data_IF_326156199402
#
_entry.id   IF_326156199402
#
_cell.length_a   1.000
_cell.length_b   1.000
_cell.length_c   1.000
_cell.angle_alpha   90.00
_cell.angle_beta   90.00
_cell.angle_gamma   90.00
#
_symmetry.space_group_name_H-M   'P 1'
#
loop_
_entity.id
_entity.type
_entity.pdbx_description
1 polymer ?
#
# COMPACT_ATOMS: atom_id res chain seq x y z
N UNK A 1 -12.28 0.84 -11.05
CA UNK A 1 -10.99 0.24 -10.68
C UNK A 1 -10.58 0.62 -9.70
N UNK A 2 -9.95 -0.41 -8.44
CA UNK A 2 -9.70 -0.18 -7.40
C UNK A 2 -8.10 -0.83 -7.36
N UNK A 3 -7.17 0.65 -6.65
CA UNK A 3 -5.99 0.53 -7.03
C UNK A 3 -5.40 0.23 -5.52
N UNK A 4 -3.88 -0.64 -5.36
CA UNK A 4 -3.60 -0.77 -4.09
C UNK A 4 -2.67 -0.04 -3.72
N UNK A 5 -2.21 0.77 -2.51
CA UNK A 5 -1.26 1.67 -1.85
C UNK A 5 0.12 1.29 -1.76
N UNK A 6 0.27 0.07 -1.75
CA UNK A 6 1.50 -0.94 -1.90
C UNK A 6 2.00 -1.11 -3.19
N UNK A 7 3.33 -0.21 -4.23
CA UNK A 7 3.71 -0.91 -5.02
C UNK A 7 5.45 -0.67 -5.55
N UNK A 8 5.68 -1.14 -6.25
CA UNK A 8 7.24 -0.69 -6.47
C UNK A 8 6.91 -0.85 -8.18
N UNK A 9 7.43 -0.02 -9.40
CA UNK A 9 8.18 0.42 -10.38
C UNK A 9 9.55 0.62 -10.25
N UNK A 10 10.31 0.26 -11.33
CA UNK A 10 11.69 0.53 -11.67
C UNK A 10 12.01 0.71 -13.18
N UNK A 11 12.50 1.56 -13.79
CA UNK A 11 13.19 2.04 -15.21
C UNK A 11 14.28 2.52 -15.29
N UNK A 12 14.77 1.68 -15.75
CA UNK A 12 16.12 1.82 -16.12
C UNK A 12 16.29 2.64 -17.76
N UNK A 13 17.39 3.50 -17.93
CA UNK A 13 17.24 4.23 -19.45
C UNK A 13 18.51 4.48 -19.45
N UNK A 14 18.73 3.85 -21.11
CA UNK A 14 20.41 4.82 -21.50
C UNK A 14 20.68 4.92 -22.36
N UNK A 15 21.32 6.48 -22.17
CA UNK A 15 21.26 7.34 -23.53
C UNK A 15 22.58 7.35 -23.61
N UNK A 16 23.18 8.72 -24.27
CA UNK A 16 24.49 8.80 -25.24
C UNK A 16 25.30 9.62 -23.73
N UNK A 17 24.77 10.28 -22.85
CA UNK A 17 24.91 10.94 -21.45
C UNK A 17 25.12 10.07 -20.78
N UNK A 18 24.77 8.91 -20.77
CA UNK A 18 25.03 7.97 -19.76
C UNK A 18 23.52 7.11 -19.36
N UNK A 19 23.99 6.06 -18.23
CA UNK A 19 22.78 5.57 -17.67
C UNK A 19 22.33 5.73 -16.71
N UNK A 20 20.72 5.67 -16.83
CA UNK A 20 20.01 6.29 -14.94
C UNK A 20 18.63 5.32 -14.58
N UNK A 21 19.22 5.30 -13.58
CA UNK A 21 17.49 4.21 -12.97
C UNK A 21 16.81 5.04 -11.98
N UNK A 22 15.43 5.26 -12.42
CA UNK A 22 14.65 5.25 -11.65
C UNK A 22 13.88 4.38 -10.63
N UNK A 23 13.44 4.56 -9.62
CA UNK A 23 12.75 3.36 -9.14
C UNK A 23 11.75 4.58 -7.77
N UNK A 24 9.98 3.99 -7.95
CA UNK A 24 9.09 4.77 -7.20
C UNK A 24 8.93 3.36 -6.33
N UNK A 25 8.39 4.05 -5.38
CA UNK A 25 7.67 2.72 -4.26
C UNK A 25 6.56 3.48 -3.40
N UNK A 26 5.80 3.13 -3.15
CA UNK A 26 4.42 2.88 -2.33
C UNK A 26 4.30 2.49 -0.53
N UNK A 27 3.92 2.92 0.27
CA UNK A 27 3.75 2.34 0.91
C UNK A 27 2.16 2.73 2.15
N UNK A 28 1.32 2.55 2.38
CA UNK A 28 0.49 2.64 3.21
C UNK A 28 0.63 3.41 4.02
N UNK A 29 -0.05 4.87 3.63
CA UNK A 29 -0.20 6.07 4.39
C UNK A 29 -1.71 6.86 4.04
N UNK A 30 -2.09 7.56 5.14
CA UNK A 30 -3.36 8.32 5.16
C UNK A 30 -3.20 9.48 4.61
N UNK A 31 -2.29 10.32 4.39
CA UNK A 31 -1.69 11.50 3.23
C UNK A 31 -1.04 10.81 2.33
N UNK A 32 -1.27 12.22 1.32
CA UNK A 32 -0.01 11.95 0.37
C UNK A 32 1.15 12.51 0.86
N UNK A 33 2.41 11.70 0.93
CA UNK A 33 3.62 12.15 1.04
C UNK A 33 4.90 11.63 0.28
N UNK A 34 5.50 12.57 -0.47
CA UNK A 34 6.44 12.53 -1.34
C UNK A 34 7.43 12.69 -0.64
N UNK A 35 8.24 11.34 -1.10
CA UNK A 35 10.12 11.69 -0.82
C UNK A 35 10.99 11.33 -1.63
N UNK A 36 11.95 12.41 -2.24
CA UNK A 36 12.53 12.17 -3.22
C UNK A 36 14.50 12.09 -3.09
N UNK A 37 15.10 11.36 -3.71
CA UNK A 37 16.43 11.08 -3.33
C UNK A 37 17.04 11.23 -4.68
N UNK A 38 16.99 12.37 -4.96
CA UNK A 38 17.69 13.02 -6.52
C UNK A 38 19.63 13.32 -6.11
N UNK A 39 19.99 13.19 -7.18
CA UNK A 39 21.61 13.71 -7.21
C UNK A 39 21.16 15.46 -7.14
N UNK A 40 22.44 16.28 -6.61
CA UNK A 40 22.46 17.29 -6.61
C UNK A 40 22.15 18.44 -7.69
N UNK A 41 22.83 17.70 -8.63
CA UNK A 41 22.59 18.61 -10.22
C UNK A 41 20.86 18.53 -10.73
N UNK A 42 20.07 17.41 -10.13
CA UNK A 42 19.04 17.18 -10.52
C UNK A 42 17.62 17.28 -9.39
N UNK A 43 17.92 18.27 -8.33
CA UNK A 43 17.04 18.79 -7.09
C UNK A 43 16.03 19.57 -7.71
N UNK A 44 16.35 20.51 -9.12
CA UNK A 44 15.57 21.59 -9.15
C UNK A 44 14.06 20.81 -9.60
N UNK A 45 14.25 19.25 -10.36
CA UNK A 45 13.62 18.08 -10.82
C UNK A 45 11.80 18.31 -10.05
N UNK A 46 12.66 18.45 -8.70
CA UNK A 46 11.20 18.08 -7.39
C UNK A 46 10.01 18.48 -7.62
N UNK A 47 10.05 19.88 -7.91
CA UNK A 47 8.59 20.62 -7.99
C UNK A 47 7.77 19.89 -8.97
N UNK A 48 8.62 19.64 -10.16
CA UNK A 48 8.00 18.86 -11.29
C UNK A 48 7.26 17.63 -11.15
N UNK A 49 8.21 16.81 -10.57
CA UNK A 49 8.04 15.81 -10.24
C UNK A 49 6.79 14.74 -8.92
N UNK A 50 7.04 16.04 -8.34
CA UNK A 50 5.69 15.93 -6.83
C UNK A 50 4.19 16.52 -7.60
N UNK A 51 4.21 17.47 -8.19
CA UNK A 51 3.09 17.66 -9.80
C UNK A 51 2.75 16.69 -10.06
N UNK A 52 3.51 16.11 -11.17
CA UNK A 52 3.15 14.49 -11.27
C UNK A 52 2.30 13.89 -10.79
N UNK A 53 2.96 13.51 -9.23
CA UNK A 53 2.67 12.49 -8.48
C UNK A 53 1.48 13.43 -8.00
N UNK A 54 0.95 14.02 -7.92
CA UNK A 54 -0.53 14.92 -7.20
C UNK A 54 -1.70 14.72 -8.21
N UNK A 55 -1.07 14.91 -9.42
CA UNK A 55 -2.08 14.60 -10.41
C UNK A 55 -2.95 13.39 -10.17
N UNK A 56 -1.60 12.14 -10.33
CA UNK A 56 -2.57 10.53 -10.46
C UNK A 56 -2.23 9.84 -8.89
N UNK A 57 -2.04 10.47 -7.66
CA UNK A 57 -2.16 9.79 -6.58
C UNK A 57 -2.92 10.78 -5.57
N UNK A 58 -3.72 9.86 -4.72
CA UNK A 58 -4.43 10.51 -3.54
C UNK A 58 -3.92 10.88 -2.09
N UNK A 59 -3.36 9.37 -2.00
CA UNK A 59 -2.89 9.16 -0.72
C UNK A 59 -1.84 8.27 -0.87
N UNK A 60 -0.84 7.85 0.42
CA UNK A 60 0.11 6.77 0.73
C UNK A 60 1.21 7.64 0.38
N UNK A 61 2.36 6.98 0.99
CA UNK A 61 4.02 7.30 1.49
C UNK A 61 4.60 7.11 0.31
N UNK A 62 5.08 7.85 -1.06
CA UNK A 62 5.59 7.49 -2.13
C UNK A 62 7.11 7.82 -2.17
N UNK A 63 8.18 7.40 -2.12
CA UNK A 63 9.34 7.33 -2.10
C UNK A 63 10.14 6.94 -3.67
N UNK A 64 10.62 8.03 -4.08
CA UNK A 64 11.14 7.90 -5.93
C UNK A 64 12.38 8.35 -5.56
N UNK A 65 13.33 7.47 -6.02
CA UNK A 65 14.95 7.58 -6.02
C UNK A 65 15.36 7.77 -7.92
N UNK A 66 16.46 8.75 -8.04
CA UNK A 66 16.94 8.69 -9.41
C UNK A 66 18.53 8.01 -8.88
N UNK A 67 19.19 7.29 -9.47
CA UNK A 67 20.18 7.21 -9.67
C UNK A 67 21.45 7.25 -10.89
N UNK A 68 22.29 7.90 -11.22
CA UNK A 68 23.09 7.92 -12.56
C UNK A 68 24.04 7.65 -12.38
N UNK A 69 24.94 6.66 -13.55
CA UNK A 69 25.88 6.16 -13.73
C UNK A 69 26.56 6.78 -14.81
N UNK A 70 27.86 7.54 -14.43
CA UNK A 70 28.34 8.37 -15.54
C UNK A 70 29.17 8.03 -15.76
N UNK A 71 29.62 6.26 -16.09
CA UNK A 71 30.79 5.84 -16.24
C UNK A 71 31.10 6.22 -18.09
N UNK A 72 29.93 6.57 -18.73
CA UNK A 72 30.70 6.44 -20.19
C UNK A 72 31.76 8.01 -19.89
N UNK A 73 31.56 8.58 -18.95
CA UNK A 73 32.66 10.03 -19.10
C UNK A 73 34.42 9.92 -18.94
N UNK A 74 34.62 8.18 -18.65
CA UNK A 74 35.43 7.79 -19.00
C UNK A 74 36.18 7.64 -20.32
N UNK A 75 35.48 8.14 -21.29
CA UNK A 75 36.36 7.93 -22.61
C UNK A 75 36.38 9.11 -23.31
N UNK A 76 35.81 10.07 -22.22
CA UNK A 76 35.83 11.54 -23.05
C UNK A 76 37.20 12.20 -23.26
N UNK A 77 37.61 12.95 -24.51
CA UNK A 77 38.57 13.02 -24.91
C UNK A 77 38.77 14.35 -23.85
N UNK A 78 40.18 14.32 -23.50
CA UNK A 78 40.86 14.93 -22.15
C UNK A 78 40.60 17.00 -22.24
N UNK A 79 39.40 17.37 -22.78
CA UNK A 79 39.79 18.87 -22.70
C UNK A 79 40.50 19.64 -21.91
N UNK A 80 41.26 20.28 -22.86
CA UNK A 80 42.70 20.75 -21.66
C UNK A 80 42.34 22.90 -21.86
N UNK A 81 42.60 23.37 -20.82
CA UNK A 81 41.94 24.61 -20.79
C UNK A 81 44.06 25.54 -21.07
N UNK A 82 43.95 25.36 -22.10
CA UNK A 82 45.59 25.58 -22.59
C UNK A 82 46.13 26.64 -22.20
N UNK A 83 45.08 27.90 -22.27
CA UNK A 83 45.56 29.08 -21.64
C UNK A 83 45.72 29.37 -20.14
N UNK A 84 45.02 28.70 -19.42
CA UNK A 84 45.38 28.54 -17.94
C UNK A 84 46.40 27.43 -17.42
N UNK A 85 46.30 26.32 -18.62
CA UNK A 85 48.11 25.78 -18.03
C UNK A 85 49.29 26.57 -18.60
N UNK A 86 48.59 26.93 -19.79
CA UNK A 86 49.92 27.96 -19.80
C UNK A 86 50.28 28.68 -18.59
N UNK A 87 49.57 29.84 -18.26
CA UNK A 87 49.79 30.82 -17.16
C UNK A 87 50.13 30.23 -15.71
N UNK A 88 49.64 28.49 -15.65
CA UNK A 88 50.42 27.49 -14.10
C UNK A 88 51.90 27.54 -14.74
N UNK A 89 52.13 27.25 -15.83
CA UNK A 89 53.44 26.59 -16.08
C UNK A 89 54.53 27.96 -16.16
N UNK A 90 53.99 28.78 -16.67
CA UNK A 90 55.06 30.41 -16.96
C UNK A 90 55.06 30.58 -15.22
N UNK A 91 53.87 30.90 -14.20
CA UNK A 91 54.14 30.49 -12.60
C UNK A 91 55.02 29.82 -11.90
N UNK A 92 55.03 28.38 -12.80
CA UNK A 92 55.85 27.42 -11.84
C UNK A 92 57.48 27.92 -12.10
N UNK A 93 57.58 28.40 -13.51
CA UNK A 93 58.97 28.17 -13.95
C UNK A 93 59.47 29.74 -13.35
N UNK A 94 58.36 30.94 -12.89
CA UNK A 94 59.18 32.18 -12.34
C UNK A 94 59.35 31.62 -10.90
N UNK A 95 58.85 30.78 -9.91
CA UNK A 95 58.97 30.53 -9.24
C UNK A 95 60.29 29.40 -8.90
N UNK A 96 60.37 28.79 -9.88
CA UNK A 96 61.71 27.79 -9.37
C UNK A 96 62.74 28.62 -9.80
N UNK A 97 62.73 30.16 -10.65
CA UNK A 97 63.89 30.53 -11.10
C UNK A 97 63.99 31.46 -9.60
N UNK A 98 63.05 31.82 -8.69
CA UNK A 98 63.28 32.47 -7.57
C UNK A 98 63.90 31.54 -6.56
N UNK A 99 63.37 30.65 -6.37
CA UNK A 99 63.69 29.18 -5.57
C UNK A 99 65.14 28.58 -6.00
N UNK A 100 65.88 29.08 -6.99
CA UNK A 100 66.95 28.60 -7.04
C UNK A 100 67.13 26.97 -7.57
N UNK A 101 66.28 26.30 -6.66
CA UNK A 101 66.42 24.40 -7.05
C UNK A 101 64.83 24.23 -7.15
N UNK A 102 64.01 22.63 -7.87
CA UNK A 102 63.18 22.08 -7.23
C UNK A 102 62.73 21.90 -8.99
N UNK A 103 62.15 20.74 -9.24
CA UNK A 103 61.35 20.20 -10.10
C UNK A 103 60.18 20.44 -10.54
N UNK A 104 59.65 20.67 -11.47
CA UNK A 104 58.02 21.04 -11.78
C UNK A 104 57.87 19.54 -12.61
N UNK A 105 56.33 19.15 -11.87
CA UNK A 105 56.40 18.06 -12.19
C UNK A 105 54.76 18.54 -13.21
N UNK A 106 54.97 17.70 -14.40
CA UNK A 106 54.05 18.34 -15.47
C UNK A 106 52.25 17.38 -15.02
N UNK A 107 52.44 16.39 -14.50
CA UNK A 107 51.29 15.83 -13.90
C UNK A 107 50.90 17.01 -13.11
N UNK A 108 51.28 17.75 -11.87
CA UNK A 108 50.63 18.46 -11.00
C UNK A 108 49.69 19.82 -11.70
N UNK A 109 50.91 20.27 -13.16
CA UNK A 109 50.03 21.05 -14.33
C UNK A 109 48.55 20.48 -14.46
N UNK A 110 48.58 19.02 -14.69
CA UNK A 110 46.89 18.48 -14.82
C UNK A 110 46.50 18.30 -14.03
N UNK A 111 46.93 18.52 -12.91
CA UNK A 111 45.80 18.25 -11.75
C UNK A 111 45.42 19.66 -10.97
N UNK A 112 46.01 20.89 -11.62
CA UNK A 112 45.80 21.81 -11.20
C UNK A 112 44.01 22.15 -11.50
N UNK A 113 43.12 22.05 -10.77
CA UNK A 113 41.76 23.08 -10.83
C UNK A 113 41.48 23.72 -11.94
N UNK A 114 40.63 23.33 -12.63
CA UNK A 114 40.55 23.80 -14.66
C UNK A 114 41.23 23.67 -15.30
N UNK A 115 42.60 22.86 -15.56
CA UNK A 115 43.11 22.90 -16.52
C UNK A 115 42.50 21.83 -17.41
N UNK A 116 42.06 20.84 -16.81
CA UNK A 116 41.15 20.00 -17.24
C UNK A 116 39.97 20.04 -16.75
N UNK A 117 39.26 20.22 -18.03
CA UNK A 117 37.70 20.74 -18.40
C UNK A 117 36.92 19.66 -18.24
N UNK A 118 36.45 19.60 -17.28
CA UNK A 118 34.90 18.32 -18.04
C UNK A 118 34.15 18.68 -19.08
N UNK A 119 34.00 18.05 -19.57
CA UNK A 119 32.46 18.23 -20.92
C UNK A 119 31.79 18.95 -20.27
N UNK A 120 30.95 19.70 -20.32
CA UNK A 120 30.03 20.47 -20.27
C UNK A 120 28.70 19.82 -20.58
N UNK A 121 27.78 18.72 -19.85
CA UNK A 121 26.90 18.19 -20.21
C UNK A 121 25.60 18.90 -20.03
N UNK A 122 24.56 19.12 -21.17
CA UNK A 122 23.60 19.55 -21.18
C UNK A 122 22.41 19.11 -20.26
N UNK A 123 22.72 19.74 -18.88
CA UNK A 123 21.93 19.45 -17.81
C UNK A 123 20.49 19.17 -18.26
N UNK A 124 19.88 20.65 -18.99
CA UNK A 124 18.60 20.50 -19.70
C UNK A 124 17.89 19.47 -20.17
N UNK A 125 18.77 19.16 -21.21
CA UNK A 125 18.66 18.12 -22.13
C UNK A 125 18.14 16.72 -21.46
N UNK A 126 19.17 16.26 -20.15
CA UNK A 126 19.45 15.54 -19.27
C UNK A 126 18.09 15.30 -18.83
N UNK A 127 17.46 16.78 -18.24
CA UNK A 127 16.43 16.53 -17.21
C UNK A 127 15.23 16.67 -18.00
N UNK A 128 15.00 16.52 -19.19
CA UNK A 128 13.83 16.73 -19.89
C UNK A 128 13.75 15.23 -20.05
N UNK A 129 14.83 14.49 -20.90
CA UNK A 129 15.00 12.55 -21.14
C UNK A 129 14.88 12.43 -19.46
N UNK A 130 15.01 12.57 -18.48
CA UNK A 130 14.57 11.96 -16.98
C UNK A 130 13.37 12.25 -16.66
N UNK A 131 12.34 13.72 -17.29
CA UNK A 131 11.27 13.94 -16.86
C UNK A 131 10.33 13.11 -17.67
N UNK A 132 10.82 12.60 -18.83
CA UNK A 132 9.98 11.91 -19.96
C UNK A 132 10.09 10.31 -19.54
N UNK A 133 11.14 9.47 -18.94
CA UNK A 133 11.23 8.27 -18.20
C UNK A 133 10.39 8.27 -16.80
N UNK A 134 10.35 9.58 -16.27
CA UNK A 134 9.55 8.93 -15.02
C UNK A 134 7.88 9.15 -15.95
N UNK A 135 8.16 9.89 -16.53
CA UNK A 135 6.19 9.55 -17.06
C UNK A 135 6.14 8.29 -17.47
N UNK A 136 6.88 7.48 -18.04
CA UNK A 136 6.69 6.10 -18.13
C UNK A 136 6.92 4.76 -17.14
N UNK A 137 7.50 5.43 -16.15
CA UNK A 137 7.38 4.73 -14.90
C UNK A 137 6.27 4.85 -13.99
N UNK A 138 6.00 6.26 -14.33
CA UNK A 138 4.61 6.36 -13.51
C UNK A 138 3.46 5.49 -14.27
N UNK A 139 3.19 5.56 -15.58
CA UNK A 139 2.25 4.82 -15.89
C UNK A 139 2.32 3.27 -15.79
N UNK A 140 3.19 2.73 -15.32
CA UNK A 140 3.80 1.28 -15.36
C UNK A 140 3.43 1.19 -13.87
N UNK A 141 3.78 2.09 -12.83
CA UNK A 141 3.74 2.42 -11.64
C UNK A 141 1.82 2.15 -11.35
N UNK A 142 1.51 2.58 -11.74
CA UNK A 142 -0.35 3.01 -11.90
C UNK A 142 -0.99 1.59 -12.15
N UNK A 143 -0.28 1.23 -13.21
CA UNK A 143 -0.76 -0.01 -13.63
C UNK A 143 -0.41 -1.43 -13.12
N UNK A 144 0.79 -1.67 -12.16
CA UNK A 144 0.79 -2.04 -11.26
C UNK A 144 0.02 -2.19 -9.81
N UNK A 145 -0.14 -0.96 -9.08
CA UNK A 145 -1.20 -0.63 -8.47
C UNK A 145 -2.59 -1.38 -8.68
N UNK A 146 -3.02 -1.02 -10.04
CA UNK A 146 -4.20 -1.45 -10.80
C UNK A 146 -4.50 -3.36 -10.63
N UNK A 147 -3.60 -3.91 -10.94
CA UNK A 147 -3.20 -5.14 -10.59
C UNK A 147 -3.10 -5.71 -9.58
N UNK A 148 -2.27 -5.15 -8.22
CA UNK A 148 -2.60 -5.60 -6.85
C UNK A 148 -4.18 -5.35 -6.56
N UNK A 149 -4.79 -4.30 -6.69
CA UNK A 149 -5.93 -3.64 -6.64
C UNK A 149 -6.60 -5.09 -6.71
N UNK A 150 -6.59 -5.33 -8.20
CA UNK A 150 -7.57 -6.70 -8.50
C UNK A 150 -7.65 -7.93 -7.83
N UNK A 151 -6.07 -8.29 -7.59
CA UNK A 151 -5.68 -9.42 -6.55
C UNK A 151 -6.34 -8.84 -5.40
N UNK A 152 -6.35 -7.94 -4.51
CA UNK A 152 -7.11 -7.51 -3.12
C UNK A 152 -8.48 -7.58 -3.16
N UNK A 153 -9.28 -7.38 -4.57
CA UNK A 153 -10.93 -7.56 -4.29
C UNK A 153 -11.14 -8.83 -4.67
N UNK A 154 -10.26 -9.48 -5.47
CA UNK A 154 -10.41 -11.11 -5.21
C UNK A 154 -10.71 -11.49 -4.16
N UNK A 155 -9.68 -11.75 -3.31
CA UNK A 155 -9.47 -12.00 -1.73
C UNK A 155 -10.59 -11.83 -0.92
N UNK A 156 -11.13 -10.33 -0.95
CA UNK A 156 -12.14 -9.67 -0.01
C UNK A 156 -13.22 -10.39 -0.40
N UNK A 157 -13.75 -10.64 -1.84
CA UNK A 157 -14.48 -10.95 -2.41
C UNK A 157 -15.07 -12.86 -1.75
N UNK A 158 -13.59 -13.52 -2.09
CA UNK A 158 -13.74 -14.65 -1.66
C UNK A 158 -14.12 -15.28 0.17
N UNK A 159 -13.89 -14.51 0.96
CA UNK A 159 -14.13 -13.55 2.04
C UNK A 159 -15.50 -13.17 2.20
N UNK A 160 -16.17 -12.54 1.40
CA UNK A 160 -17.41 -12.09 1.78
C UNK A 160 -18.62 -13.12 1.40
N UNK A 161 -17.90 -13.99 0.77
CA UNK A 161 -18.69 -15.33 0.33
C UNK A 161 -18.69 -16.84 1.16
N UNK A 162 -17.45 -16.53 2.42
CA UNK A 162 -17.47 -16.92 3.28
C UNK A 162 -18.20 -16.90 4.21
N UNK A 163 -18.43 -15.55 4.47
CA UNK A 163 -19.21 -15.19 5.18
C UNK A 163 -21.05 -15.16 5.58
N UNK A 164 -21.27 -15.47 3.95
CA UNK A 164 -22.60 -15.81 3.46
C UNK A 164 -22.91 -17.13 3.41
N UNK A 165 -21.77 -18.08 3.31
CA UNK A 165 -21.81 -19.03 3.75
C UNK A 165 -22.24 -19.18 5.13
N UNK A 166 -21.65 -19.10 5.99
CA UNK A 166 -21.56 -19.18 7.88
C UNK A 166 -22.78 -18.50 8.37
N UNK A 167 -22.81 -17.28 7.68
CA UNK A 167 -24.37 -17.08 7.85
C UNK A 167 -25.75 -17.82 7.99
N UNK A 168 -25.40 -18.43 6.60
CA UNK A 168 -26.57 -19.22 5.88
C UNK A 168 -26.56 -20.47 6.98
N UNK A 169 -25.04 -21.10 6.93
CA UNK A 169 -25.27 -22.70 8.28
C UNK A 169 -26.03 -21.86 9.67
N UNK A 170 -25.62 -20.64 10.47
CA UNK A 170 -26.06 -20.37 11.42
C UNK A 170 -27.24 -20.24 11.46
N UNK A 171 -28.09 -19.68 10.16
CA UNK A 171 -29.54 -19.67 10.07
C UNK A 171 -30.35 -21.19 9.71
N UNK A 172 -29.78 -22.19 9.46
CA UNK A 172 -30.35 -23.60 9.19
C UNK A 172 -30.27 -24.17 10.73
N UNK A 173 -29.41 -23.92 11.39
CA UNK A 173 -28.97 -24.52 12.28
C UNK A 173 -29.91 -24.15 13.45
N UNK A 174 -30.35 -22.70 13.47
CA UNK A 174 -31.39 -22.05 14.74
C UNK A 174 -32.40 -22.73 14.67
N UNK A 175 -33.03 -23.15 14.15
CA UNK A 175 -34.48 -24.10 14.52
C UNK A 175 -33.89 -25.40 15.36
N UNK A 176 -32.92 -26.14 15.41
CA UNK A 176 -32.19 -27.72 15.71
C UNK A 176 -31.83 -26.98 17.36
N UNK A 177 -31.37 -25.65 17.63
CA UNK A 177 -30.61 -25.35 18.76
C UNK A 177 -31.83 -24.82 19.51
N UNK A 178 -32.71 -24.27 19.09
CA UNK A 178 -34.67 -24.15 20.01
C UNK A 178 -34.81 -25.13 20.32
N UNK A 179 -34.92 -26.22 19.88
CA UNK A 179 -35.72 -27.70 19.81
C UNK A 179 -35.04 -28.49 21.10
N UNK A 180 -33.49 -28.30 20.49
CA UNK A 180 -32.64 -28.91 22.10
C UNK A 180 -32.76 -27.93 23.07
N UNK A 181 -32.83 -26.95 23.27
CA UNK A 181 -32.63 -25.85 24.59
C UNK A 181 -33.95 -25.84 25.15
N UNK A 182 -35.71 -26.17 24.49
CA UNK A 182 -36.58 -26.78 25.15
C UNK A 182 -36.53 -28.12 25.40
N UNK A 183 -35.76 -29.12 25.16
CA UNK A 183 -35.67 -30.28 25.64
C UNK A 183 -35.02 -30.07 26.37
N UNK A 184 -34.22 -29.77 26.68
CA UNK A 184 -33.03 -29.22 27.96
C UNK A 184 -33.73 -28.52 29.42
N UNK A 185 -34.80 -27.60 29.21
CA UNK A 185 -35.17 -26.85 29.73
C UNK A 185 -36.48 -27.93 30.43
N UNK A 186 -36.74 -28.74 29.64
CA UNK A 186 -37.45 -29.30 30.29
C UNK A 186 -37.44 -30.86 31.14
N UNK A 187 -36.31 -31.46 30.40
CA UNK A 187 -35.44 -32.04 31.40
C UNK A 187 -35.08 -31.70 32.77
N UNK A 188 -34.18 -30.69 32.88
CA UNK A 188 -33.89 -30.05 33.97
C UNK A 188 -35.22 -30.02 34.91
N UNK A 189 -36.14 -29.46 34.68
CA UNK A 189 -37.73 -29.64 35.46
C UNK A 189 -37.87 -30.95 35.90
N UNK A 190 -37.84 -32.05 35.15
CA UNK A 190 -38.34 -32.90 35.48
C UNK A 190 -36.98 -33.31 36.37
N UNK A 191 -35.75 -33.85 36.74
CA UNK A 191 -35.11 -33.48 37.24
C UNK A 191 -35.19 -32.63 38.52
N UNK A 192 -35.33 -31.82 38.86
CA UNK A 192 -35.65 -31.12 39.69
C UNK A 192 -37.37 -31.42 40.48
N UNK A 193 -37.85 -32.28 40.18
CA UNK A 193 -39.46 -32.61 40.87
C UNK A 193 -40.04 -31.61 40.62
N UNK A 194 -40.68 -30.37 39.75
CA UNK A 194 -40.80 -29.34 39.63
C UNK A 194 -42.62 -29.86 39.48
N UNK A 195 -43.91 -29.15 39.82
CA UNK A 195 -44.91 -29.01 39.18
C UNK A 195 -44.71 -28.20 38.29
N UNK A 196 -44.71 -28.35 36.74
CA UNK A 196 -44.44 -27.44 35.28
C UNK A 196 -46.25 -27.25 35.51
N UNK A 197 -46.48 -25.62 35.42
CA UNK A 197 -47.18 -24.88 35.20
C UNK A 197 -47.12 -24.71 33.58
N UNK A 198 -47.94 -25.60 32.82
CA UNK A 198 -48.08 -25.48 31.01
C UNK A 198 -47.80 -23.64 30.32
N UNK A 199 -48.37 -23.10 31.07
CA UNK A 199 -48.29 -21.58 30.59
C UNK A 199 -47.19 -20.74 31.31
N UNK A 200 -46.37 -21.39 32.59
CA UNK A 200 -44.94 -20.46 32.34
C UNK A 200 -43.86 -21.34 31.76
N UNK A 201 -44.01 -22.45 31.57
CA UNK A 201 -42.92 -22.88 30.52
C UNK A 201 -43.28 -22.24 29.01
N UNK A 202 -44.45 -22.24 28.51
CA UNK A 202 -44.36 -21.91 27.18
C UNK A 202 -43.76 -20.24 27.47
N UNK A 203 -44.47 -19.04 28.52
CA UNK A 203 -43.84 -17.90 28.66
C UNK A 203 -42.21 -18.09 28.95
N UNK A 204 -41.21 -18.92 29.19
CA UNK A 204 -40.02 -18.90 29.78
C UNK A 204 -39.62 -19.32 28.30
N UNK A 205 -40.13 -20.01 27.82
CA UNK A 205 -39.55 -20.49 26.18
C UNK A 205 -39.57 -19.31 25.22
N UNK A 206 -40.75 -18.77 25.39
CA UNK A 206 -40.98 -17.24 24.37
C UNK A 206 -39.75 -16.48 24.66
N UNK A 207 -39.69 -15.85 26.04
CA UNK A 207 -38.36 -15.07 26.38
C UNK A 207 -37.18 -15.62 26.24
N UNK A 208 -37.20 -16.62 26.60
CA UNK A 208 -35.34 -17.54 25.67
C UNK A 208 -35.60 -16.99 24.29
N UNK A 209 -36.70 -17.83 23.47
CA UNK A 209 -36.17 -17.59 21.91
C UNK A 209 -36.19 -15.88 21.53
N UNK A 210 -36.66 -14.92 22.39
CA UNK A 210 -36.38 -13.97 22.11
C UNK A 210 -35.06 -13.47 22.39
N UNK A 211 -34.30 -14.11 23.57
CA UNK A 211 -33.15 -13.56 23.72
C UNK A 211 -32.15 -13.90 22.98
N UNK A 212 -31.99 -15.54 22.08
CA UNK A 212 -31.31 -16.18 21.12
C UNK A 212 -31.97 -15.97 19.96
N UNK A 213 -32.63 -14.62 19.76
CA UNK A 213 -32.85 -14.58 18.53
C UNK A 213 -32.00 -13.67 17.56
N UNK A 214 -31.66 -14.25 16.48
CA UNK A 214 -30.43 -13.64 15.59
C UNK A 214 -30.77 -13.09 14.27
N UNK A 215 -32.04 -13.82 14.13
CA UNK A 215 -32.49 -13.66 12.95
C UNK A 215 -32.26 -12.16 12.18
N UNK A 216 -32.25 -11.06 13.13
CA UNK A 216 -31.85 -9.67 12.64
C UNK A 216 -30.55 -9.18 12.24
N UNK A 217 -29.68 -10.13 13.29
CA UNK A 217 -28.19 -9.82 12.84
C UNK A 217 -27.85 -10.62 11.85
N UNK A 218 -28.56 -11.47 11.27
CA UNK A 218 -28.09 -12.11 10.20
C UNK A 218 -28.63 -11.41 9.09
N UNK A 219 -30.03 -11.59 8.94
CA UNK A 219 -30.60 -9.78 7.89
C UNK A 219 -29.36 -8.77 7.66
N UNK A 220 -28.52 -8.21 8.61
CA UNK A 220 -27.89 -7.25 8.80
C UNK A 220 -26.61 -7.93 8.17
N UNK A 221 -25.57 -8.67 8.53
CA UNK A 221 -25.13 -9.18 7.86
C UNK A 221 -24.83 -9.39 6.43
N UNK A 222 -26.06 -9.73 6.34
CA UNK A 222 -26.33 -10.06 4.74
C UNK A 222 -26.06 -8.81 3.39
N UNK A 223 -27.25 -7.68 4.40
CA UNK A 223 -27.40 -6.26 3.92
C UNK A 223 -25.91 -6.18 3.69
N UNK A 224 -25.23 -5.83 4.61
CA UNK A 224 -23.83 -5.33 4.76
C UNK A 224 -22.57 -6.30 3.79
N UNK A 225 -22.88 -7.21 3.55
CA UNK A 225 -22.19 -8.14 2.26
C UNK A 225 -22.53 -7.55 1.54
N UNK A 226 -24.23 -7.81 0.97
CA UNK A 226 -24.22 -6.67 -0.21
C UNK A 226 -23.99 -5.11 -0.63
N UNK A 227 -23.78 -4.51 0.49
CA UNK A 227 -23.12 -3.82 0.46
C UNK A 227 -21.78 -2.64 0.04
N UNK A 228 -21.27 -4.18 0.80
CA UNK A 228 -19.92 -4.10 0.75
C UNK A 228 -19.64 -4.52 -0.79
N UNK A 229 -19.84 -5.42 -1.42
CA UNK A 229 -20.10 -6.12 -2.79
C UNK A 229 -19.85 -4.71 -3.98
N UNK A 230 -21.41 -3.79 -3.21
CA UNK A 230 -21.71 -2.96 -4.21
C UNK A 230 -20.61 -1.83 -4.44
N UNK A 231 -19.61 -1.31 -3.27
CA UNK A 231 -18.38 -0.76 -3.20
C UNK A 231 -17.71 -1.19 -3.63
N UNK A 232 -17.57 -2.47 -3.80
CA UNK A 232 -16.15 -3.00 -4.71
C UNK A 232 -16.14 -3.11 -5.86
N UNK A 233 -17.74 -3.21 -6.55
CA UNK A 233 -17.97 -3.02 -8.36
C UNK A 233 -18.11 -1.32 -8.28
N UNK A 234 -18.07 -0.37 -7.86
CA UNK A 234 -18.09 0.55 -8.03
C UNK A 234 -16.65 1.45 -8.06
N UNK A 235 -15.71 0.96 -7.19
CA UNK A 235 -14.02 1.14 -7.34
C UNK A 235 -13.87 3.01 -7.52
N UNK A 236 -12.93 3.26 -7.47
CA UNK A 236 -12.55 4.72 -7.18
C UNK A 236 -11.69 4.11 -5.99
N UNK A 237 -11.57 5.35 -4.51
CA UNK A 237 -11.16 5.74 -3.32
C UNK A 237 -12.26 4.84 -2.10
N UNK A 238 -12.39 3.87 -2.39
CA UNK A 238 -13.13 3.07 -1.60
C UNK A 238 -12.44 2.69 -0.01
N UNK A 239 -11.49 2.63 0.30
CA UNK A 239 -11.24 2.23 1.79
C UNK A 239 -11.96 2.57 2.53
N UNK A 240 -12.14 3.64 3.00
CA UNK A 240 -12.71 4.52 3.95
C UNK A 240 -14.18 3.73 4.28
N UNK A 241 -14.58 3.88 3.05
CA UNK A 241 -16.26 3.18 2.93
C UNK A 241 -16.15 1.46 3.29
N UNK A 242 -15.08 1.19 2.97
CA UNK A 242 -14.77 -0.33 3.08
C UNK A 242 -14.75 -0.85 4.91
N UNK A 243 -13.80 -0.16 5.33
CA UNK A 243 -13.45 -0.17 6.73
C UNK A 243 -14.40 0.05 7.62
N UNK A 244 -15.54 0.90 6.98
CA UNK A 244 -16.88 1.23 7.98
C UNK A 244 -17.40 -0.12 7.86
N UNK A 245 -17.91 -0.89 7.08
CA UNK A 245 -18.46 -1.84 6.71
C UNK A 245 -17.75 -3.05 7.37
N UNK A 246 -16.92 -2.80 7.44
CA UNK A 246 -15.62 -3.89 8.25
C UNK A 246 -16.47 -3.49 9.58
N UNK A 247 -16.82 -2.74 10.45
CA UNK A 247 -17.04 -2.48 11.67
C UNK A 247 -18.48 -2.91 11.76
N UNK A 248 -19.33 -2.53 10.42
CA UNK A 248 -20.77 -2.75 11.08
C UNK A 248 -20.90 -4.53 10.81
N UNK A 249 -19.87 -5.40 10.02
CA UNK A 249 -20.10 -6.88 10.00
C UNK A 249 -19.49 -7.40 11.33
N UNK A 250 -18.65 -6.72 11.90
CA UNK A 250 -17.44 -6.53 13.33
C UNK A 250 -18.91 -7.29 14.18
N UNK A 251 -19.29 -5.74 14.37
CA UNK A 251 -20.21 -5.25 15.21
C UNK A 251 -21.95 -6.85 15.12
N UNK A 252 -22.26 -7.26 14.32
CA UNK A 252 -23.42 -7.97 14.10
C UNK A 252 -22.84 -9.39 13.99
N UNK A 253 -21.70 -9.31 13.93
CA UNK A 253 -20.69 -11.21 14.36
C UNK A 253 -20.97 -10.85 16.02
N UNK A 254 -20.43 -9.93 16.55
CA UNK A 254 -20.12 -9.67 17.99
C UNK A 254 -21.78 -9.61 18.70
N UNK A 255 -22.66 -9.30 18.15
CA UNK A 255 -24.22 -9.82 18.65
C UNK A 255 -24.58 -10.74 18.48
N UNK A 256 -24.43 -11.55 17.49
CA UNK A 256 -24.57 -12.83 16.91
C UNK A 256 -24.01 -13.86 18.17
N UNK A 257 -22.60 -13.92 18.50
CA UNK A 257 -21.83 -14.15 19.62
C UNK A 257 -22.00 -14.51 20.68
N UNK A 258 -22.62 -13.13 21.48
CA UNK A 258 -23.21 -12.80 22.74
C UNK A 258 -24.97 -13.95 22.96
N UNK A 259 -25.41 -13.62 21.90
CA UNK A 259 -26.65 -14.27 21.80
C UNK A 259 -26.50 -15.91 21.54
N UNK A 260 -25.53 -16.55 21.30
CA UNK A 260 -25.24 -17.76 20.91
C UNK A 260 -25.28 -18.43 22.62
N UNK A 261 -26.04 -20.04 22.30
CA UNK A 261 -26.04 -20.90 23.50
C UNK A 261 -25.65 -22.42 22.98
N UNK A 262 -25.09 -22.48 21.64
CA UNK A 262 -24.87 -23.65 21.36
C UNK A 262 -22.86 -23.36 20.77
N UNK A 263 -22.40 -24.48 20.93
CA UNK A 263 -21.29 -24.45 20.37
C UNK A 263 -20.97 -24.30 19.33
N UNK A 264 -22.08 -25.20 17.91
CA UNK A 264 -21.55 -24.47 17.09
C UNK A 264 -21.71 -23.40 16.33
N UNK A 265 -22.78 -22.78 16.72
CA UNK A 265 -23.08 -21.43 16.62
C UNK A 265 -21.92 -20.26 16.80
N UNK A 266 -20.99 -20.61 17.88
CA UNK A 266 -20.03 -19.85 18.71
C UNK A 266 -19.11 -19.93 17.49
N UNK A 267 -18.95 -21.10 16.98
CA UNK A 267 -17.65 -21.61 16.03
C UNK A 267 -17.86 -21.19 14.97
N UNK A 268 -19.31 -20.91 13.98
CA UNK A 268 -19.57 -19.73 13.51
C UNK A 268 -19.67 -18.58 13.71
N UNK A 269 -19.96 -17.96 14.66
CA UNK A 269 -19.48 -16.07 14.86
C UNK A 269 -18.23 -16.31 15.12
N UNK A 270 -17.18 -17.06 15.63
CA UNK A 270 -15.75 -17.49 15.48
C UNK A 270 -14.48 -16.96 14.09
N UNK A 271 -15.62 -17.79 13.45
CA UNK A 271 -14.92 -17.93 11.75
C UNK A 271 -15.66 -16.45 11.09
N UNK A 272 -16.71 -16.31 11.30
CA UNK A 272 -17.29 -14.78 11.18
C UNK A 272 -16.35 -13.61 11.01
N UNK A 273 -15.72 -13.47 12.20
CA UNK A 273 -14.90 -12.57 13.20
C UNK A 273 -13.25 -12.84 12.34
N UNK A 274 -12.91 -13.78 12.57
CA UNK A 274 -11.74 -14.37 11.56
C UNK A 274 -12.14 -13.64 10.15
N UNK A 275 -12.87 -13.89 9.00
CA UNK A 275 -13.03 -13.56 7.97
C UNK A 275 -13.07 -11.97 7.85
N UNK A 276 -14.05 -11.36 8.79
CA UNK A 276 -13.88 -9.66 8.80
C UNK A 276 -12.31 -9.14 9.03
N UNK A 277 -11.71 -10.03 9.66
CA UNK A 277 -10.60 -9.40 10.51
C UNK A 277 -9.43 -9.15 9.33
N UNK A 278 -9.55 -10.66 8.50
CA UNK A 278 -8.75 -11.14 7.00
C UNK A 278 -8.83 -9.85 6.19
N UNK A 279 -10.49 -9.69 5.75
CA UNK A 279 -10.47 -8.26 4.77
C UNK A 279 -10.18 -7.52 5.12
N UNK A 280 -10.18 -6.84 6.62
CA UNK A 280 -9.96 -5.32 7.39
C UNK A 280 -8.07 -4.95 6.82
N UNK A 281 -7.49 -6.32 7.41
CA UNK A 281 -6.02 -6.36 6.96
C UNK A 281 -5.93 -5.88 5.37
N UNK A 282 -6.90 -6.41 4.67
CA UNK A 282 -6.46 -6.34 2.73
C UNK A 282 -6.98 -4.84 2.82
N UNK A 283 -8.02 -4.36 3.13
CA UNK A 283 -8.25 -3.14 3.14
C UNK A 283 -7.73 -2.00 3.40
N UNK A 284 -6.74 -2.17 4.78
CA UNK A 284 -6.08 -1.35 4.95
C UNK A 284 -4.73 -0.73 3.65
N UNK A 285 -4.59 -1.66 2.54
CA UNK A 285 -4.07 -1.27 1.91
C UNK A 285 -4.61 -0.90 0.03
N UNK A 286 -6.10 -0.62 0.34
CA UNK A 286 -6.74 -0.16 -0.93
C UNK A 286 -6.96 1.30 -0.65
N UNK A 287 -6.80 2.28 -2.02
CA UNK A 287 -7.25 3.11 -2.05
C UNK A 287 -8.51 3.61 -2.22
#
# INVERSE_FOLDING_TARGET
MIYSMTAFARLEIKKDWGDAVWEIRSVNQRYLENFFRLPEQFRGLENALREKLRQNLTRGKIECSLRIDSKKQAAAELNLNKELANQVIQSLQWIKAQAGEGAINLTDVLRYPGVVEATEQDLDAISQDLLTAFDELLVEFIAMRGREGEKLQAIIQQRLDGITVEAEKVRSQMPAVLQWQRERLLQRFEEAKIQLDPQRVEQEMILLAQRVDVAEELDRLQMHVKETNNILKKGGAVGRKLDFMMQELNRESNTLASKSINADITASAVELKVLIEQMREQIQNLE
#
